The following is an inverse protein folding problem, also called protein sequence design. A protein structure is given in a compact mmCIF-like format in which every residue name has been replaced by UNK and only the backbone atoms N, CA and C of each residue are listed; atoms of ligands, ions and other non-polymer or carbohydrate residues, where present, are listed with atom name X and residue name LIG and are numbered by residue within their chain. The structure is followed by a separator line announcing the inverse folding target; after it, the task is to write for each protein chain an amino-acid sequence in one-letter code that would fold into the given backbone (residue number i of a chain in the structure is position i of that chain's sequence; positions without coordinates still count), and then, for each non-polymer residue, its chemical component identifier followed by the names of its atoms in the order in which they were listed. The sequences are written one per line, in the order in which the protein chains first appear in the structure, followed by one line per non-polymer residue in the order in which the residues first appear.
data_IF_604336558830
#
_entry.id   IF_604336558830
#
_cell.length_a   1.000
_cell.length_b   1.000
_cell.length_c   1.000
_cell.angle_alpha   90.00
_cell.angle_beta   90.00
_cell.angle_gamma   90.00
#
_symmetry.space_group_name_H-M   'P 1'
#
loop_
_entity.id
_entity.type
_entity.pdbx_description
1 polymer ?
#
# COMPACT_ATOMS: atom_id res chain seq x y z
N UNK A 1 0.99 17.82 -9.81
CA UNK A 1 1.41 16.86 -8.43
C UNK A 1 -0.35 15.91 -7.88
N UNK A 2 -0.26 14.78 -8.02
CA UNK A 2 -1.44 13.86 -7.70
C UNK A 2 -0.89 13.37 -6.40
N UNK A 3 -1.67 12.53 -5.45
CA UNK A 3 -1.60 11.68 -4.34
C UNK A 3 -1.66 10.48 -4.85
N UNK A 4 -1.50 9.22 -4.31
CA UNK A 4 -1.95 7.93 -4.24
C UNK A 4 -2.18 7.64 -2.74
N UNK A 5 -3.12 7.63 -2.10
CA UNK A 5 -4.23 7.06 -1.25
C UNK A 5 -4.32 5.39 -0.97
N UNK A 6 -4.17 5.08 -0.12
CA UNK A 6 -4.05 3.29 0.02
C UNK A 6 -4.98 2.98 1.42
N UNK A 7 -6.10 2.52 1.14
CA UNK A 7 -7.28 2.15 2.19
C UNK A 7 -7.16 0.36 2.30
N UNK A 8 -6.73 -0.41 3.24
CA UNK A 8 -7.04 -1.21 3.17
C UNK A 8 -7.65 -1.85 4.58
N UNK A 9 -8.20 -3.14 4.78
CA UNK A 9 -8.92 -3.74 6.01
C UNK A 9 -8.15 -5.19 5.58
N UNK A 10 -7.96 -5.86 6.26
CA UNK A 10 -6.95 -7.47 5.70
C UNK A 10 -7.21 -7.69 6.95
N UNK A 11 -7.79 -9.12 7.11
CA UNK A 11 -8.01 -10.34 8.36
C UNK A 11 -6.35 -10.35 8.99
N UNK A 12 -6.46 -11.16 10.54
CA UNK A 12 -5.48 -10.84 11.44
C UNK A 12 -5.82 -12.70 12.40
N UNK A 13 -6.68 -12.85 11.98
CA UNK A 13 -7.08 -13.91 12.84
C UNK A 13 -5.93 -15.19 13.35
N UNK A 14 -5.55 -15.32 12.00
CA UNK A 14 -4.73 -16.56 11.56
C UNK A 14 -3.26 -16.00 11.75
N UNK A 15 -1.96 -16.90 12.26
CA UNK A 15 -1.04 -16.77 12.35
C UNK A 15 -0.01 -16.18 10.82
N UNK A 16 -0.60 -16.69 9.55
CA UNK A 16 -0.83 -16.36 8.05
C UNK A 16 -0.98 -15.26 7.94
N UNK A 17 -2.42 -15.01 8.02
CA UNK A 17 -3.07 -13.67 7.74
C UNK A 17 -2.59 -12.77 8.60
N UNK A 18 -1.93 -12.63 9.52
CA UNK A 18 -1.00 -11.68 9.99
C UNK A 18 0.34 -11.33 9.79
N UNK A 19 1.04 -12.37 9.13
CA UNK A 19 1.91 -12.43 8.29
C UNK A 19 1.77 -11.64 6.85
N UNK A 20 0.54 -12.14 6.29
CA UNK A 20 0.24 -11.62 5.18
C UNK A 20 -0.22 -9.93 5.19
N UNK A 21 -0.76 -9.52 5.97
CA UNK A 21 -0.84 -7.58 6.53
C UNK A 21 0.23 -6.94 6.81
N UNK A 22 1.41 -8.24 7.35
CA UNK A 22 2.34 -7.54 7.97
C UNK A 22 3.35 -7.26 6.70
N UNK A 23 3.29 -8.31 5.80
CA UNK A 23 4.26 -8.19 4.44
C UNK A 23 3.66 -6.97 3.40
N UNK A 24 2.22 -6.81 3.46
CA UNK A 24 1.96 -5.94 2.51
C UNK A 24 2.08 -4.68 2.91
N UNK A 25 1.79 -4.38 4.63
CA UNK A 25 2.47 -3.21 4.88
C UNK A 25 4.24 -2.60 4.64
N UNK A 26 5.02 -3.89 4.97
CA UNK A 26 6.49 -3.52 4.49
C UNK A 26 6.23 -3.56 3.34
N UNK A 27 5.96 -3.68 2.08
CA UNK A 27 5.75 -3.57 0.19
C UNK A 27 5.19 -2.54 0.34
N UNK A 28 4.24 -1.88 1.25
CA UNK A 28 3.86 -0.19 0.82
C UNK A 28 5.30 0.51 1.35
N UNK A 29 6.02 0.51 2.96
CA UNK A 29 6.92 1.08 2.65
C UNK A 29 8.46 1.13 1.91
N UNK A 30 8.29 -0.08 1.64
CA UNK A 30 9.65 -0.23 0.07
C UNK A 30 9.11 0.75 -0.83
N UNK A 31 7.68 0.60 -1.23
CA UNK A 31 7.46 1.66 -2.53
C UNK A 31 7.27 2.81 -1.98
N UNK A 32 7.85 3.43 -0.46
CA UNK A 32 7.77 4.71 -0.51
C UNK A 32 6.54 5.29 0.13
N UNK A 33 5.89 4.47 0.59
CA UNK A 33 4.34 4.97 1.07
C UNK A 33 4.61 5.01 2.62
N UNK A 34 3.90 6.11 3.16
CA UNK A 34 4.40 6.24 4.49
C UNK A 34 2.82 6.41 5.02
N UNK A 35 2.58 5.90 6.48
CA UNK A 35 1.97 5.95 7.38
C UNK A 35 0.98 7.30 7.71
N UNK A 36 0.01 7.03 7.37
CA UNK A 36 -0.85 8.62 7.85
C UNK A 36 -1.64 7.84 8.94
N UNK A 37 -2.43 6.95 8.68
CA UNK A 37 -3.12 6.60 10.01
C UNK A 37 -3.49 4.84 9.89
N UNK A 38 -3.74 4.46 11.20
CA UNK A 38 -3.84 2.69 10.87
C UNK A 38 -4.69 2.18 9.13
N UNK A 39 -4.24 1.60 9.01
CA UNK A 39 -4.72 1.19 7.93
C UNK A 39 -4.75 1.98 6.50
N UNK A 40 -4.18 3.27 6.90
CA UNK A 40 -4.17 4.32 5.81
C UNK A 40 -2.44 4.78 5.48
N UNK A 41 -2.17 4.79 4.04
CA UNK A 41 -1.07 5.31 3.67
C UNK A 41 -1.00 6.01 2.48
N UNK A 42 0.09 6.69 2.21
CA UNK A 42 0.20 7.82 1.20
C UNK A 42 1.42 7.97 0.35
N UNK A 43 1.29 8.46 -0.55
CA UNK A 43 2.76 8.77 -1.42
C UNK A 43 2.23 9.87 -2.52
N UNK A 44 3.42 11.08 -2.22
CA UNK A 44 3.14 11.60 -3.35
C UNK A 44 3.82 11.35 -4.82
N UNK A 45 3.07 11.59 -6.11
CA UNK A 45 3.32 11.16 -7.63
C UNK A 45 3.52 12.60 -7.90
N UNK A 46 4.50 12.89 -8.43
CA UNK A 46 4.52 14.19 -9.37
C UNK A 46 3.91 14.18 -10.47
N UNK A 47 3.48 13.15 -11.21
CA UNK A 47 2.33 13.21 -12.78
C UNK A 47 1.81 11.97 -12.60
N UNK A 48 0.82 12.07 -13.70
CA UNK A 48 -0.13 10.82 -13.80
C UNK A 48 0.30 9.87 -14.52
N UNK A 49 1.37 10.17 -15.00
CA UNK A 49 1.61 8.20 -15.35
C UNK A 49 2.46 7.67 -14.47
N UNK A 50 2.88 7.95 -13.44
CA UNK A 50 3.39 7.88 -11.96
C UNK A 50 2.50 6.90 -11.29
N UNK A 51 1.26 7.78 -11.22
CA UNK A 51 0.23 7.40 -10.49
C UNK A 51 -0.31 6.00 -10.97
N UNK A 52 -0.40 5.81 -12.35
CA UNK A 52 -1.27 4.82 -12.98
C UNK A 52 -0.18 3.63 -13.05
N UNK A 53 1.24 3.71 -12.69
CA UNK A 53 2.46 2.88 -12.81
C UNK A 53 2.00 2.52 -11.90
N UNK A 54 2.20 3.44 -10.37
CA UNK A 54 2.16 2.55 -9.19
C UNK A 54 0.97 2.72 -8.52
N UNK A 55 -0.18 2.44 -9.33
CA UNK A 55 -1.61 1.81 -9.34
C UNK A 55 -1.26 0.03 -9.77
N UNK A 56 -0.47 -0.10 -10.80
CA UNK A 56 -0.58 -1.31 -11.69
C UNK A 56 0.54 -1.54 -10.32
N UNK A 57 1.30 -1.70 -9.94
CA UNK A 57 2.51 -1.89 -8.94
C UNK A 57 1.32 -2.98 -7.98
N UNK A 58 0.58 -1.61 -7.05
CA UNK A 58 0.01 -2.06 -6.02
C UNK A 58 -0.80 -3.21 -6.59
N UNK A 59 -1.64 -3.27 -7.14
CA UNK A 59 -2.69 -4.37 -7.71
C UNK A 59 -1.78 -5.74 -7.51
N UNK A 60 -0.41 -6.07 -8.23
CA UNK A 60 -0.04 -7.08 -8.04
C UNK A 60 0.79 -7.75 -6.81
N UNK A 61 0.50 -7.03 -5.37
CA UNK A 61 0.95 -6.95 -3.97
C UNK A 61 -0.31 -7.38 -3.12
N UNK A 62 -1.71 -7.08 -3.58
CA UNK A 62 -2.80 -7.65 -3.18
C UNK A 62 -2.60 -8.87 -2.47
N UNK A 63 -2.53 -8.94 -1.04
CA UNK A 63 -2.86 -10.22 -0.62
C UNK A 63 -4.07 -11.01 -0.94
#
# INVERSE_FOLDING_TARGET
MAWVLVFFDLPVGSPEERRDATNFRKDLIKDGYFMVQFSVYARPCGTADRVETQVRRLKSKIP
#
